data_IF_017258324513
#
_entry.id   IF_017258324513
#
_cell.length_a   1.000
_cell.length_b   1.000
_cell.length_c   1.000
_cell.angle_alpha   90.00
_cell.angle_beta   90.00
_cell.angle_gamma   90.00
#
_symmetry.space_group_name_H-M   'P 1'
#
loop_
_entity.id
_entity.type
_entity.pdbx_description
1 polymer ?
#
# COMPACT_ATOMS: atom_id res chain seq x y z
N UNK A 1 -20.22 71.20 -49.10
CA UNK A 1 -21.33 71.29 -47.77
C UNK A 1 -21.53 69.46 -47.82
N UNK A 2 -20.76 68.63 -46.95
CA UNK A 2 -21.28 68.48 -45.42
C UNK A 2 -22.17 66.98 -45.76
N UNK A 3 -21.81 65.82 -45.19
CA UNK A 3 -22.07 65.91 -44.30
C UNK A 3 -20.94 64.53 -43.41
N UNK A 4 -20.59 64.57 -42.44
CA UNK A 4 -20.25 63.03 -41.93
C UNK A 4 -20.38 63.46 -40.40
N UNK A 5 -21.02 61.98 -40.37
CA UNK A 5 -21.93 61.95 -38.73
C UNK A 5 -20.78 61.90 -37.84
N UNK A 6 -20.99 62.60 -36.77
CA UNK A 6 -20.66 62.73 -35.52
C UNK A 6 -20.15 61.45 -34.72
N UNK A 7 -18.89 60.34 -34.77
CA UNK A 7 -18.67 59.60 -33.75
C UNK A 7 -18.38 60.14 -32.72
N UNK A 8 -19.70 59.50 -31.66
CA UNK A 8 -19.71 59.24 -30.41
C UNK A 8 -18.58 59.30 -29.49
N UNK A 9 -17.87 60.15 -28.51
CA UNK A 9 -16.45 59.51 -27.63
C UNK A 9 -16.59 58.19 -27.20
N UNK A 10 -15.31 57.80 -27.07
CA UNK A 10 -14.79 56.63 -26.51
C UNK A 10 -15.43 56.93 -25.02
N UNK A 11 -16.81 56.21 -24.48
CA UNK A 11 -16.92 56.60 -22.83
C UNK A 11 -15.81 55.53 -22.43
N UNK A 12 -14.95 56.17 -21.35
CA UNK A 12 -14.37 55.38 -20.40
C UNK A 12 -15.46 55.17 -19.27
N UNK A 13 -15.57 53.59 -19.21
CA UNK A 13 -16.52 52.79 -18.32
C UNK A 13 -15.68 52.28 -16.99
N UNK A 14 -15.49 53.45 -16.35
CA UNK A 14 -14.77 53.33 -14.87
C UNK A 14 -14.94 51.92 -14.25
N UNK A 15 -14.72 50.96 -14.49
CA UNK A 15 -15.02 49.17 -13.55
C UNK A 15 -14.77 49.59 -12.31
N UNK A 16 -15.85 49.90 -11.17
CA UNK A 16 -15.44 49.73 -9.76
C UNK A 16 -15.41 48.34 -8.93
N UNK A 17 -15.47 47.64 -10.21
CA UNK A 17 -16.04 46.23 -9.73
C UNK A 17 -14.85 44.99 -9.58
N UNK A 18 -13.57 46.16 -10.46
CA UNK A 18 -12.57 45.15 -11.12
C UNK A 18 -11.65 44.93 -9.57
N UNK A 19 -11.62 45.98 -8.46
CA UNK A 19 -10.84 45.28 -7.52
C UNK A 19 -11.14 43.99 -6.52
N UNK A 20 -12.84 44.62 -6.45
CA UNK A 20 -13.66 43.80 -5.86
C UNK A 20 -13.43 42.22 -6.43
N UNK A 21 -13.56 41.71 -7.28
CA UNK A 21 -13.36 40.48 -8.52
C UNK A 21 -11.98 40.09 -8.17
N UNK A 22 -10.63 40.85 -8.51
CA UNK A 22 -9.38 40.36 -7.81
C UNK A 22 -8.99 40.34 -6.37
N UNK A 23 -10.17 40.55 -5.60
CA UNK A 23 -9.72 39.83 -4.37
C UNK A 23 -10.77 38.84 -3.81
N UNK A 24 -11.47 38.48 -5.19
CA UNK A 24 -12.72 37.60 -4.60
C UNK A 24 -12.08 36.21 -5.44
N UNK A 25 -10.65 36.26 -6.67
CA UNK A 25 -9.87 35.70 -6.99
C UNK A 25 -9.04 35.21 -5.89
N UNK A 26 -8.74 36.27 -5.19
CA UNK A 26 -7.23 35.94 -4.49
C UNK A 26 -8.11 34.90 -3.36
N UNK A 27 -9.39 35.11 -2.75
CA UNK A 27 -9.67 34.49 -1.73
C UNK A 27 -9.72 33.03 -1.74
N UNK A 28 -10.65 32.63 -3.34
CA UNK A 28 -10.60 31.58 -3.97
C UNK A 28 -9.84 30.91 -3.91
N UNK A 29 -8.21 31.08 -4.70
CA UNK A 29 -6.90 31.37 -4.74
C UNK A 29 -6.78 30.78 -3.47
N UNK A 30 -6.81 30.74 -2.42
CA UNK A 30 -6.08 30.55 -0.93
C UNK A 30 -6.92 29.44 -0.40
N UNK A 31 -8.09 29.55 -0.36
CA UNK A 31 -9.07 28.35 -0.28
C UNK A 31 -8.98 26.79 -1.34
N UNK A 32 -8.54 27.18 -2.51
CA UNK A 32 -8.04 26.17 -3.09
C UNK A 32 -6.97 25.57 -2.52
N UNK A 33 -5.89 26.21 -2.19
CA UNK A 33 -4.41 25.85 -2.13
C UNK A 33 -4.95 25.39 -0.38
N UNK A 34 -5.38 26.01 0.05
CA UNK A 34 -5.81 25.41 1.67
C UNK A 34 -6.05 24.10 1.44
N UNK A 35 -7.18 23.84 0.61
CA UNK A 35 -7.66 22.44 0.39
C UNK A 35 -6.73 21.03 0.14
N UNK A 36 -5.79 21.85 -1.15
CA UNK A 36 -4.62 20.96 -1.68
C UNK A 36 -4.19 20.77 -0.73
N UNK A 37 -3.18 21.34 0.16
CA UNK A 37 -2.50 21.17 0.72
C UNK A 37 -3.38 20.10 1.84
N UNK A 38 -4.17 19.79 2.44
CA UNK A 38 -5.11 19.41 3.13
C UNK A 38 -5.23 17.82 2.70
N UNK A 39 -5.86 18.05 1.57
CA UNK A 39 -6.07 16.78 0.90
C UNK A 39 -4.78 16.10 0.64
N UNK A 40 -3.27 16.73 0.27
CA UNK A 40 -2.00 15.97 0.09
C UNK A 40 -1.42 15.31 1.24
N UNK A 41 -1.62 16.35 2.85
CA UNK A 41 -1.80 15.46 3.81
C UNK A 41 -2.88 14.59 4.29
N UNK A 42 -3.94 14.32 4.23
CA UNK A 42 -4.41 13.52 3.83
C UNK A 42 -4.22 12.12 3.46
N UNK A 43 -3.84 12.48 1.79
CA UNK A 43 -3.37 11.40 1.15
C UNK A 43 -2.35 10.87 1.48
N UNK A 44 -1.14 11.68 2.60
CA UNK A 44 0.00 10.86 2.56
C UNK A 44 -0.23 9.99 4.10
N UNK A 45 -1.31 9.88 4.31
CA UNK A 45 -1.21 9.28 5.76
C UNK A 45 -2.99 7.74 5.05
N UNK A 46 -2.82 8.07 4.02
CA UNK A 46 -3.63 6.56 3.39
C UNK A 46 -2.31 6.76 2.59
N UNK A 47 -2.29 5.15 3.02
CA UNK A 47 -0.85 3.89 1.40
C UNK A 47 -1.52 4.42 0.23
N UNK A 48 -0.81 4.47 -0.34
CA UNK A 48 -0.87 4.48 -2.20
C UNK A 48 -1.16 3.53 -2.56
N UNK A 49 -2.64 3.80 -2.35
CA UNK A 49 -3.26 2.30 -3.51
C UNK A 49 -3.18 2.55 -4.65
N UNK A 50 -2.10 2.15 -4.97
CA UNK A 50 -1.79 1.79 -6.32
C UNK A 50 -2.63 1.36 -6.89
N UNK A 51 -3.71 1.74 -7.55
CA UNK A 51 -4.35 1.20 -8.73
C UNK A 51 -4.06 1.65 -9.82
N UNK A 52 -2.54 1.74 -9.87
CA UNK A 52 -1.77 1.85 -11.85
C UNK A 52 -0.75 0.75 -11.51
N UNK A 53 -1.21 0.30 -12.98
CA UNK A 53 -0.91 -0.69 -13.79
C UNK A 53 0.04 -1.94 -13.23
N UNK A 54 -0.46 -2.74 -13.86
CA UNK A 54 0.18 -4.16 -14.31
C UNK A 54 1.21 -3.81 -15.52
N UNK A 55 2.08 -3.24 -14.93
CA UNK A 55 3.20 -2.76 -15.74
C UNK A 55 4.25 -4.02 -15.42
N UNK A 56 4.11 -5.27 -16.32
CA UNK A 56 5.21 -6.56 -15.86
C UNK A 56 6.47 -6.22 -15.81
N UNK A 57 6.74 -4.76 -15.39
CA UNK A 57 8.60 -5.24 -14.22
C UNK A 57 8.68 -6.32 -13.26
N UNK A 58 9.55 -7.60 -14.28
CA UNK A 58 9.79 -8.41 -13.49
C UNK A 58 10.44 -7.75 -12.15
N UNK A 59 10.56 -7.50 -11.30
CA UNK A 59 11.08 -6.72 -10.17
C UNK A 59 12.30 -8.00 -10.07
N UNK A 60 13.08 -7.85 -10.18
CA UNK A 60 14.44 -8.73 -9.73
C UNK A 60 14.26 -9.11 -8.89
N UNK A 61 14.46 -10.84 -9.04
CA UNK A 61 14.08 -11.02 -7.47
C UNK A 61 15.00 -11.22 -5.92
N UNK A 62 15.59 -10.02 -5.85
CA UNK A 62 16.63 -9.62 -5.11
C UNK A 62 15.97 -8.34 -4.02
N UNK A 63 15.22 -7.68 -5.27
CA UNK A 63 14.61 -6.59 -5.10
C UNK A 63 13.32 -7.13 -4.03
N UNK A 64 12.82 -8.10 -4.93
CA UNK A 64 11.53 -8.96 -4.32
C UNK A 64 11.56 -9.25 -2.64
N UNK A 65 12.93 -9.82 -2.44
CA UNK A 65 13.24 -10.57 -1.35
C UNK A 65 13.45 -9.59 -0.31
N UNK A 66 14.07 -8.31 -0.53
CA UNK A 66 14.60 -7.20 0.18
C UNK A 66 13.35 -6.34 0.70
N UNK A 67 12.51 -5.80 -0.34
CA UNK A 67 11.36 -5.68 -0.01
C UNK A 67 10.52 -5.95 1.17
N UNK A 68 10.57 -7.81 0.75
CA UNK A 68 9.67 -8.75 2.04
C UNK A 68 10.31 -8.57 3.29
N UNK A 69 11.99 -8.57 3.07
CA UNK A 69 12.37 -8.33 4.62
C UNK A 69 12.06 -6.84 5.02
N UNK A 70 12.33 -5.88 4.69
CA UNK A 70 12.08 -4.38 4.78
C UNK A 70 10.63 -4.45 5.53
N UNK A 71 9.83 -5.27 4.62
CA UNK A 71 8.26 -4.94 5.42
C UNK A 71 8.17 -6.21 6.93
N UNK A 72 8.83 -7.22 6.91
CA UNK A 72 9.19 -8.08 8.39
C UNK A 72 9.54 -7.17 8.74
N UNK A 73 10.37 -6.17 8.93
CA UNK A 73 11.28 -5.26 10.03
C UNK A 73 10.35 -4.04 10.37
N UNK A 74 9.70 -3.91 9.50
CA UNK A 74 8.54 -2.64 9.60
C UNK A 74 7.30 -2.94 10.87
N UNK A 75 7.18 -4.51 10.49
CA UNK A 75 5.91 -5.52 11.39
C UNK A 75 6.77 -5.63 12.63
N UNK A 76 7.43 -5.89 12.65
CA UNK A 76 8.48 -6.33 13.95
C UNK A 76 8.73 -5.39 15.17
N UNK A 77 8.84 -3.86 14.18
CA UNK A 77 8.72 -2.73 15.33
C UNK A 77 7.71 -2.41 15.35
N UNK A 78 6.40 -3.12 14.72
CA UNK A 78 5.16 -2.43 14.72
C UNK A 78 4.60 -2.27 16.09
N UNK A 79 3.59 -1.76 16.90
CA UNK A 79 2.88 -1.95 18.06
C UNK A 79 2.17 -3.02 18.35
N UNK A 80 1.50 -4.16 17.14
CA UNK A 80 0.79 -5.29 17.19
C UNK A 80 1.21 -5.96 18.29
N UNK A 81 2.29 -6.41 18.18
CA UNK A 81 2.82 -7.64 19.11
C UNK A 81 3.10 -6.87 20.23
N UNK A 82 3.13 -5.40 20.93
CA UNK A 82 3.41 -4.69 21.96
C UNK A 82 1.59 -4.76 22.70
N UNK A 83 0.34 -4.46 21.49
CA UNK A 83 -0.92 -3.93 21.99
C UNK A 83 -1.48 -5.64 21.73
N UNK A 84 -0.84 -6.63 21.65
CA UNK A 84 -1.36 -8.06 21.75
C UNK A 84 -2.94 -8.27 20.69
N UNK A 85 -2.53 -7.54 19.28
CA UNK A 85 -3.26 -7.07 18.53
C UNK A 85 -2.70 -8.49 17.38
N UNK A 86 -2.93 -9.57 17.91
CA UNK A 86 -2.84 -11.01 17.00
C UNK A 86 -3.66 -10.67 15.28
N UNK A 87 -4.60 -10.34 15.31
CA UNK A 87 -5.50 -9.90 14.33
C UNK A 87 -4.73 -9.20 13.10
N UNK A 88 -4.57 -8.05 13.60
CA UNK A 88 -3.81 -6.88 12.76
C UNK A 88 -2.55 -7.45 12.08
N UNK A 89 -1.97 -8.19 13.40
CA UNK A 89 -0.50 -8.92 12.99
C UNK A 89 -0.71 -9.70 11.88
N UNK A 90 -1.37 -10.61 12.45
CA UNK A 90 -1.50 -11.44 11.06
C UNK A 90 -1.95 -11.45 9.20
N UNK A 91 -2.77 -9.99 9.85
CA UNK A 91 -3.47 -9.67 8.32
C UNK A 91 -2.07 -8.88 7.43
N UNK A 92 -1.20 -8.57 8.27
CA UNK A 92 0.01 -7.99 7.89
C UNK A 92 1.18 -8.55 7.25
N UNK A 93 0.97 -9.70 8.18
CA UNK A 93 2.30 -10.33 8.22
C UNK A 93 1.98 -11.51 6.90
N UNK A 94 0.26 -12.07 6.59
CA UNK A 94 0.10 -12.37 5.10
C UNK A 94 0.22 -11.83 4.12
N UNK A 95 -0.11 -10.29 4.06
CA UNK A 95 -0.36 -9.48 2.62
C UNK A 95 1.13 -9.48 2.21
N UNK A 96 2.48 -9.05 3.67
CA UNK A 96 3.67 -9.14 3.29
C UNK A 96 4.12 -10.48 2.73
N UNK A 97 3.58 -11.70 3.08
CA UNK A 97 3.75 -12.93 2.41
C UNK A 97 3.84 -13.09 0.88
N UNK A 98 1.86 -12.91 0.79
CA UNK A 98 1.58 -12.67 -0.63
C UNK A 98 2.11 -12.09 -1.78
N UNK A 99 2.55 -10.60 -1.49
CA UNK A 99 2.73 -9.58 -2.23
C UNK A 99 4.62 -10.62 -2.49
N UNK A 100 5.00 -10.83 -1.71
CA UNK A 100 6.52 -11.63 -1.95
C UNK A 100 6.39 -12.61 -3.04
N UNK A 101 5.43 -13.68 -2.42
CA UNK A 101 4.95 -14.75 -3.39
C UNK A 101 4.33 -14.11 -5.12
N UNK A 102 4.02 -13.24 -4.90
CA UNK A 102 3.25 -12.46 -6.26
C UNK A 102 4.40 -11.96 -7.26
N UNK A 103 5.10 -11.12 -6.51
CA UNK A 103 6.79 -10.87 -6.68
C UNK A 103 7.44 -11.48 -7.66
N UNK A 104 7.45 -12.84 -7.06
CA UNK A 104 8.15 -14.42 -7.65
C UNK A 104 7.47 -14.95 -8.71
N UNK A 105 6.00 -15.55 -8.56
CA UNK A 105 5.58 -16.31 -9.34
C UNK A 105 4.60 -15.33 -10.69
N UNK A 106 4.37 -14.37 -10.55
CA UNK A 106 3.69 -13.31 -11.61
C UNK A 106 2.50 -13.43 -11.71
N UNK A 107 2.17 -13.82 -10.91
CA UNK A 107 0.64 -14.96 -10.27
C UNK A 107 0.00 -13.87 -9.37
N UNK A 108 -1.55 -13.64 -9.20
CA UNK A 108 -2.21 -13.16 -8.27
C UNK A 108 -2.16 -13.59 -7.09
N UNK A 109 -1.41 -14.01 -6.14
CA UNK A 109 -1.56 -14.47 -4.94
C UNK A 109 -2.17 -13.80 -3.91
N UNK A 110 -2.35 -12.53 -4.32
CA UNK A 110 -2.84 -11.51 -3.24
C UNK A 110 -4.36 -11.68 -3.20
N UNK A 111 -5.08 -12.20 -4.17
CA UNK A 111 -6.58 -12.91 -4.66
C UNK A 111 -6.32 -13.98 -3.66
N UNK A 112 -5.46 -15.28 -3.86
CA UNK A 112 -5.69 -16.03 -2.83
C UNK A 112 -6.37 -16.22 -1.49
N UNK A 113 -7.41 -17.17 -2.08
CA UNK A 113 -7.85 -17.73 -0.54
C UNK A 113 -7.10 -18.58 0.41
N UNK A 114 -7.25 -18.56 1.70
CA UNK A 114 -6.24 -19.36 2.38
C UNK A 114 -6.02 -21.01 2.15
N UNK A 115 -6.99 -21.65 1.26
CA UNK A 115 -6.73 -22.56 0.85
C UNK A 115 -6.25 -22.56 -0.42
N UNK A 116 -6.64 -21.73 -1.26
CA UNK A 116 -6.21 -21.44 -2.45
C UNK A 116 -4.44 -21.18 -2.71
N UNK A 117 -4.25 -20.97 -1.34
CA UNK A 117 -2.72 -20.25 -1.24
C UNK A 117 -2.02 -21.55 -0.70
N UNK A 118 -2.61 -22.68 0.37
CA UNK A 118 -2.31 -23.47 1.02
C UNK A 118 -1.44 -24.42 -0.32
N UNK A 119 -2.82 -24.68 -1.64
CA UNK A 119 -2.51 -26.05 -2.54
C UNK A 119 -1.54 -25.06 -3.90
N UNK A 120 -1.08 -23.36 -3.59
CA UNK A 120 -0.22 -23.46 -4.27
C UNK A 120 1.40 -23.42 -4.01
N UNK A 121 1.49 -23.08 -2.37
CA UNK A 121 2.78 -23.81 -1.91
C UNK A 121 3.05 -24.61 -1.73
N UNK A 122 2.08 -25.99 -1.47
CA UNK A 122 2.38 -27.53 -2.15
C UNK A 122 2.66 -27.56 -3.40
N UNK A 123 2.22 -27.28 -4.54
CA UNK A 123 3.04 -27.32 -5.64
C UNK A 123 4.28 -26.57 -6.27
N UNK A 124 5.17 -25.50 -5.11
CA UNK A 124 6.11 -25.16 -5.42
C UNK A 124 8.00 -26.07 -5.21
N UNK A 125 8.21 -26.76 -6.07
CA UNK A 125 8.78 -27.92 -6.07
C UNK A 125 9.88 -27.54 -4.86
N UNK A 126 10.54 -26.13 -4.78
CA UNK A 126 11.58 -26.08 -3.55
C UNK A 126 11.30 -26.12 -1.93
N UNK A 127 10.22 -25.94 -1.84
CA UNK A 127 9.23 -25.58 -0.56
C UNK A 127 9.44 -26.94 0.24
N UNK A 128 10.01 -27.57 1.34
CA UNK A 128 9.52 -28.38 2.22
C UNK A 128 8.71 -28.31 3.10
N UNK A 129 7.30 -28.15 2.57
CA UNK A 129 6.45 -27.36 3.43
C UNK A 129 5.70 -28.27 4.37
N UNK A 130 6.36 -29.48 4.48
CA UNK A 130 6.07 -30.29 5.84
C UNK A 130 7.52 -29.73 7.24
N UNK A 131 8.05 -29.69 6.96
CA UNK A 131 8.79 -29.22 7.67
C UNK A 131 9.15 -27.45 7.96
N UNK A 132 9.02 -27.09 7.47
CA UNK A 132 8.99 -25.15 7.69
C UNK A 132 8.50 -24.53 8.51
N UNK A 133 7.44 -25.20 9.57
CA UNK A 133 6.73 -24.79 10.54
C UNK A 133 5.03 -23.76 9.78
N UNK A 134 5.26 -24.06 8.52
CA UNK A 134 4.56 -22.70 7.67
C UNK A 134 3.02 -23.08 7.67
N UNK A 135 3.05 -24.63 8.28
CA UNK A 135 1.50 -24.98 8.14
C UNK A 135 1.11 -24.45 9.64
N UNK A 136 1.23 -24.17 10.45
CA UNK A 136 1.37 -23.57 11.98
C UNK A 136 1.07 -22.46 12.07
N UNK A 137 1.72 -21.65 11.01
CA UNK A 137 1.99 -20.03 10.86
C UNK A 137 0.58 -19.95 10.32
N UNK A 138 0.20 -20.39 9.81
CA UNK A 138 -1.33 -20.37 8.70
C UNK A 138 -2.24 -20.70 9.21
N UNK A 139 -2.36 -22.09 10.43
CA UNK A 139 -3.42 -22.42 11.10
C UNK A 139 -3.73 -21.16 12.18
N UNK A 140 -2.83 -20.87 12.83
CA UNK A 140 -2.61 -19.76 13.66
C UNK A 140 -2.89 -18.63 12.98
N UNK A 141 -2.55 -18.21 12.32
CA UNK A 141 -3.15 -16.48 11.37
C UNK A 141 -4.73 -16.74 11.10
N UNK A 142 -5.25 -17.98 10.95
CA UNK A 142 -6.61 -18.19 10.60
C UNK A 142 -7.24 -18.28 11.98
N UNK A 143 -6.68 -18.83 13.12
CA UNK A 143 -7.34 -18.83 14.56
C UNK A 143 -7.48 -17.41 14.79
N UNK A 144 -6.23 -16.35 14.63
CA UNK A 144 -6.19 -15.04 15.10
C UNK A 144 -7.63 -14.51 14.45
N UNK A 145 -7.22 -14.46 13.30
CA UNK A 145 -8.49 -13.62 12.50
C UNK A 145 -9.64 -13.90 12.56
N UNK A 146 -10.40 -15.36 12.70
CA UNK A 146 -11.37 -15.78 12.78
C UNK A 146 -12.20 -16.35 14.36
N UNK A 147 -11.15 -17.15 14.93
CA UNK A 147 -11.38 -17.79 16.26
C UNK A 147 -11.15 -16.82 17.19
N UNK A 148 -11.18 -15.71 17.45
CA UNK A 148 -11.18 -14.33 18.40
C UNK A 148 -9.85 -15.45 19.06
N UNK A 149 -8.47 -16.01 18.69
CA UNK A 149 -7.95 -16.36 19.46
C UNK A 149 -6.57 -15.45 20.02
N UNK A 150 -6.44 -15.40 21.02
CA UNK A 150 -5.42 -14.43 21.75
C UNK A 150 -4.17 -15.48 21.42
N UNK A 151 -3.32 -14.79 20.39
CA UNK A 151 -1.58 -15.16 20.36
C UNK A 151 -0.79 -14.78 21.39
N UNK A 152 -0.22 -15.15 21.75
CA UNK A 152 1.17 -14.94 22.97
C UNK A 152 2.15 -13.73 21.74
N UNK A 153 2.34 -12.66 22.08
CA UNK A 153 3.66 -11.94 21.40
C UNK A 153 4.64 -12.80 21.21
N UNK A 154 5.17 -13.68 22.01
CA UNK A 154 6.41 -14.12 21.66
C UNK A 154 6.02 -15.61 20.48
N UNK A 155 4.35 -16.17 20.50
CA UNK A 155 3.99 -16.80 19.58
C UNK A 155 4.53 -16.17 17.72
N UNK A 156 3.89 -14.69 18.37
CA UNK A 156 3.95 -13.72 17.03
C UNK A 156 5.32 -13.72 16.59
N UNK A 157 6.49 -13.30 17.11
CA UNK A 157 7.97 -12.93 17.12
C UNK A 157 8.30 -14.68 16.35
N UNK A 158 8.11 -15.30 17.32
CA UNK A 158 8.68 -16.86 16.23
C UNK A 158 8.15 -16.53 14.78
N UNK A 159 6.74 -16.70 14.66
CA UNK A 159 6.10 -16.79 13.27
C UNK A 159 6.93 -15.40 12.55
N UNK A 160 7.00 -14.33 13.11
CA UNK A 160 7.86 -13.65 11.89
C UNK A 160 9.24 -14.11 11.28
N UNK A 161 9.87 -14.36 12.07
CA UNK A 161 11.18 -15.36 12.29
C UNK A 161 11.22 -16.22 11.42
N UNK A 162 10.09 -17.26 11.59
CA UNK A 162 10.07 -18.40 10.51
C UNK A 162 9.55 -18.01 9.20
N UNK A 163 8.77 -17.10 9.20
CA UNK A 163 8.53 -16.52 7.62
C UNK A 163 9.49 -15.81 7.37
N UNK A 164 10.51 -14.73 8.17
CA UNK A 164 12.12 -14.49 7.59
C UNK A 164 12.69 -15.59 7.07
N UNK A 165 13.00 -16.15 7.96
CA UNK A 165 13.70 -17.14 6.99
C UNK A 165 13.37 -18.24 5.96
N UNK A 166 12.14 -18.28 5.85
CA UNK A 166 11.70 -18.94 4.50
C UNK A 166 11.76 -18.09 3.64
N UNK A 167 12.02 -16.75 3.51
CA UNK A 167 11.92 -15.80 2.25
C UNK A 167 13.45 -15.64 2.12
N UNK A 168 14.10 -15.91 2.88
CA UNK A 168 16.04 -15.85 2.55
C UNK A 168 16.45 -17.31 2.04
N UNK A 169 15.66 -18.49 2.48
CA UNK A 169 16.00 -19.70 1.79
C UNK A 169 15.39 -19.54 0.91
N UNK A 170 13.86 -19.24 0.38
CA UNK A 170 13.45 -19.59 -1.31
C UNK A 170 14.00 -18.50 -1.85
N UNK A 171 13.95 -17.41 -1.46
CA UNK A 171 14.90 -16.49 -2.49
C UNK A 171 16.67 -16.77 -2.75
N UNK A 172 16.71 -17.55 -2.18
CA UNK A 172 18.12 -17.95 -2.21
C UNK A 172 18.27 -19.34 -3.07
N UNK A 173 17.12 -20.22 -3.15
CA UNK A 173 17.19 -21.19 -4.17
C UNK A 173 16.41 -20.87 -5.30
N UNK A 174 15.83 -20.01 -5.45
CA UNK A 174 14.88 -19.59 -7.09
C UNK A 174 15.97 -18.54 -7.61
N UNK A 175 16.95 -17.28 -6.82
CA UNK A 175 17.92 -17.17 -7.73
C UNK A 175 18.98 -17.49 -7.84
N UNK A 176 19.94 -18.43 -9.33
CA UNK A 176 20.76 -18.72 -9.86
C UNK A 176 22.09 -17.58 -8.90
#
# INVERSE_FOLDING_TARGET
MEDIHEIKPLMNLDFPWLPFLATLSLMIGLILLAAWILLRILRGRKAPESDEAHEENIKEPQTVRDEALAALEKLANSNWIRQEQSKLFYLELEAIFKHFLEGLHLQAVSSFTDQELKDFLKQLPQVSWENSGFETLLNRSLMARFAKGQVSGQAMQNDLENLRKFIQTYAEQTIP
#
